data_IF_583981931767
#
_entry.id   IF_583981931767
#
_cell.length_a   1.000
_cell.length_b   1.000
_cell.length_c   1.000
_cell.angle_alpha   90.00
_cell.angle_beta   90.00
_cell.angle_gamma   90.00
#
_symmetry.space_group_name_H-M   'P 1'
#
loop_
_entity.id
_entity.type
_entity.pdbx_description
1 polymer ?
#
# COMPACT_ATOMS: atom_id res chain seq x y z
N UNK A 1 21.14 -54.70 61.80
CA UNK A 1 20.60 -54.64 60.61
C UNK A 1 20.55 -52.81 60.08
N UNK A 2 21.59 -52.43 59.47
CA UNK A 2 21.69 -50.77 59.78
C UNK A 2 21.38 -50.75 58.67
N UNK A 3 20.01 -49.08 59.11
CA UNK A 3 19.42 -48.50 58.33
C UNK A 3 20.20 -47.77 57.07
N UNK A 4 20.22 -47.85 56.36
CA UNK A 4 20.78 -47.12 54.82
C UNK A 4 19.70 -46.26 54.23
N UNK A 5 18.99 -45.02 54.52
CA UNK A 5 18.40 -44.01 53.46
C UNK A 5 19.30 -43.16 52.90
N UNK A 6 18.49 -43.38 51.48
CA UNK A 6 19.62 -42.33 50.39
C UNK A 6 19.04 -40.98 50.12
N UNK A 7 19.94 -40.01 50.26
CA UNK A 7 19.31 -38.60 49.96
C UNK A 7 18.41 -38.30 48.85
N UNK A 8 17.21 -37.85 48.88
CA UNK A 8 16.26 -37.41 47.61
C UNK A 8 17.33 -35.73 47.25
N UNK A 9 18.42 -35.92 46.03
CA UNK A 9 18.39 -35.01 45.60
C UNK A 9 17.19 -33.97 45.18
N UNK A 10 16.86 -32.96 45.79
CA UNK A 10 15.56 -31.96 45.52
C UNK A 10 16.30 -30.81 44.15
N UNK A 11 16.68 -30.88 42.82
CA UNK A 11 16.91 -30.00 42.18
C UNK A 11 15.96 -29.11 41.96
N UNK A 12 16.18 -28.00 42.87
CA UNK A 12 15.32 -26.56 42.62
C UNK A 12 15.06 -26.72 41.11
N UNK A 13 13.95 -27.01 40.38
CA UNK A 13 14.04 -26.27 39.14
C UNK A 13 12.74 -24.86 39.34
N UNK A 14 12.97 -24.08 38.89
CA UNK A 14 12.98 -22.85 38.67
C UNK A 14 14.32 -21.64 38.22
N UNK A 15 13.87 -21.25 37.05
CA UNK A 15 12.96 -20.06 36.45
C UNK A 15 12.85 -20.89 34.66
N UNK A 16 12.72 -22.04 34.25
CA UNK A 16 11.96 -21.80 32.79
C UNK A 16 11.10 -20.91 32.66
N UNK A 17 10.38 -20.50 33.06
CA UNK A 17 8.95 -19.08 33.37
C UNK A 17 9.42 -17.73 33.50
N UNK A 18 10.44 -17.80 34.13
CA UNK A 18 11.00 -16.57 33.90
C UNK A 18 12.35 -16.26 33.03
N UNK A 19 12.61 -16.60 32.54
CA UNK A 19 13.40 -16.85 31.18
C UNK A 19 12.26 -16.75 29.61
N UNK A 20 11.28 -17.78 29.52
CA UNK A 20 10.32 -17.62 28.80
C UNK A 20 9.38 -15.93 29.13
N UNK A 21 9.08 -15.53 29.80
CA UNK A 21 8.57 -14.20 30.10
C UNK A 21 9.44 -13.31 29.72
N UNK A 22 10.39 -12.80 30.36
CA UNK A 22 11.76 -12.18 29.55
C UNK A 22 12.30 -12.08 28.40
N UNK A 23 11.68 -13.09 27.70
CA UNK A 23 12.29 -13.65 26.16
C UNK A 23 10.38 -12.78 25.48
N UNK A 24 9.82 -13.11 26.41
CA UNK A 24 8.39 -12.84 25.53
C UNK A 24 8.22 -11.11 25.84
N UNK A 25 8.74 -10.35 27.03
CA UNK A 25 8.82 -9.00 27.13
C UNK A 25 10.09 -8.32 26.13
N UNK A 26 10.99 -9.12 25.75
CA UNK A 26 11.30 -8.48 24.60
C UNK A 26 11.51 -8.17 23.66
N UNK A 27 10.37 -9.26 23.01
CA UNK A 27 9.18 -9.50 21.66
C UNK A 27 8.54 -8.76 21.43
N UNK A 28 7.37 -8.39 22.72
CA UNK A 28 7.11 -7.43 22.41
C UNK A 28 7.27 -5.83 23.22
N UNK A 29 8.41 -5.79 23.22
CA UNK A 29 9.11 -4.32 22.93
C UNK A 29 10.02 -4.19 22.09
N UNK A 30 10.18 -5.15 20.76
CA UNK A 30 11.15 -4.92 20.24
C UNK A 30 10.54 -4.54 18.86
N UNK A 31 8.82 -4.38 18.66
CA UNK A 31 7.78 -3.67 17.93
C UNK A 31 8.07 -2.44 17.68
N UNK A 32 9.20 -1.78 17.61
CA UNK A 32 9.18 -0.51 17.17
C UNK A 32 9.35 -0.53 15.65
N UNK A 33 8.56 -1.07 15.33
CA UNK A 33 8.59 -0.62 13.48
C UNK A 33 8.59 0.82 13.97
N UNK A 34 9.27 1.74 13.26
CA UNK A 34 9.36 3.18 13.21
C UNK A 34 8.13 3.65 13.18
N UNK A 35 7.71 4.54 14.23
CA UNK A 35 6.24 4.92 13.95
C UNK A 35 6.42 6.03 13.10
N UNK A 36 6.16 5.60 11.69
CA UNK A 36 6.61 6.70 10.36
C UNK A 36 5.83 8.19 11.35
N UNK A 37 6.65 9.11 10.96
CA UNK A 37 7.02 10.21 11.69
C UNK A 37 5.73 10.85 11.32
N UNK A 38 4.46 11.32 12.63
CA UNK A 38 3.31 11.79 11.84
C UNK A 38 3.77 12.79 11.28
N UNK A 39 3.28 12.82 9.74
CA UNK A 39 3.52 14.31 9.51
C UNK A 39 2.61 15.29 10.22
N UNK A 40 3.41 16.20 10.66
CA UNK A 40 2.81 17.13 10.86
C UNK A 40 1.29 17.98 10.63
N UNK A 41 0.79 18.20 11.74
CA UNK A 41 -0.28 18.53 10.91
C UNK A 41 -0.24 19.54 9.78
N UNK A 42 -1.28 19.18 8.56
CA UNK A 42 -0.90 19.99 7.20
C UNK A 42 -1.14 21.08 7.87
N UNK A 43 -0.30 22.19 7.22
CA UNK A 43 -0.07 23.81 7.00
C UNK A 43 -1.12 24.37 6.60
N UNK A 44 -1.91 25.06 7.66
CA UNK A 44 -3.40 25.73 7.62
C UNK A 44 -3.20 26.30 6.28
N UNK A 45 -2.60 26.70 5.78
CA UNK A 45 -2.47 28.24 5.08
C UNK A 45 -2.83 27.84 3.25
N UNK A 46 -2.19 27.09 2.94
CA UNK A 46 -2.46 26.55 1.13
C UNK A 46 -3.40 26.07 1.19
N UNK A 47 -4.00 25.24 2.22
CA UNK A 47 -5.51 24.95 2.08
C UNK A 47 -6.50 25.24 2.19
N UNK A 48 -6.83 25.94 2.77
CA UNK A 48 -7.92 26.72 3.00
C UNK A 48 -8.87 27.30 1.95
N UNK A 49 -8.95 27.39 1.52
CA UNK A 49 -8.96 27.64 -0.48
C UNK A 49 -9.80 25.96 -1.30
N UNK A 50 -10.09 25.07 -0.18
CA UNK A 50 -9.99 23.68 -1.42
C UNK A 50 -12.26 23.29 -0.66
N UNK A 51 -12.53 23.40 -1.88
CA UNK A 51 -14.14 23.15 -1.61
C UNK A 51 -14.16 21.27 -0.99
N UNK A 52 -14.75 21.06 -0.51
CA UNK A 52 -15.02 19.95 0.16
C UNK A 52 -16.60 18.87 -0.93
N UNK A 53 -16.30 17.74 -1.30
CA UNK A 53 -17.11 17.16 -1.38
C UNK A 53 -17.44 15.99 -0.29
N UNK A 54 -18.17 16.02 0.21
CA UNK A 54 -18.75 15.38 1.18
C UNK A 54 -18.89 13.47 1.05
N UNK A 55 -18.57 12.78 1.72
CA UNK A 55 -18.67 11.66 1.44
C UNK A 55 -18.06 10.81 3.26
N UNK A 56 -18.56 9.74 3.68
CA UNK A 56 -18.87 8.89 4.97
C UNK A 56 -16.89 8.02 4.18
N UNK A 57 -17.72 7.19 3.50
CA UNK A 57 -16.43 6.50 3.51
C UNK A 57 -14.97 6.80 2.39
N UNK A 58 -15.16 8.08 1.12
CA UNK A 58 -14.11 7.89 0.72
C UNK A 58 -14.38 9.99 0.62
N UNK A 59 -14.01 10.31 1.95
CA UNK A 59 -14.14 12.28 1.54
C UNK A 59 -12.82 13.13 0.62
N UNK A 60 -12.91 13.81 -0.35
CA UNK A 60 -12.58 14.57 -0.74
C UNK A 60 -12.69 16.40 -0.71
N UNK A 61 -11.45 16.63 -1.11
CA UNK A 61 -11.26 18.11 -0.64
C UNK A 61 -10.33 18.49 -1.98
N UNK A 62 -11.30 19.48 -3.15
CA UNK A 62 -10.31 19.98 -4.13
C UNK A 62 -10.55 21.11 -4.99
N UNK A 63 -10.08 21.65 -5.88
CA UNK A 63 -9.82 22.69 -5.83
C UNK A 63 -10.81 23.62 -6.72
N UNK A 64 -11.17 24.68 -7.15
CA UNK A 64 -12.53 25.11 -7.66
C UNK A 64 -11.92 24.75 -8.90
N UNK A 65 -12.95 24.36 -10.30
CA UNK A 65 -12.65 23.75 -10.88
C UNK A 65 -12.32 22.24 -11.77
N UNK A 66 -12.18 21.73 -10.11
CA UNK A 66 -12.02 20.17 -10.72
C UNK A 66 -13.07 19.74 -9.86
N UNK A 67 -14.57 19.56 -9.89
CA UNK A 67 -15.56 18.91 -9.28
C UNK A 67 -15.96 17.83 -9.92
N UNK A 68 -15.74 17.77 -11.40
CA UNK A 68 -16.16 16.49 -12.01
C UNK A 68 -14.83 15.52 -11.86
N UNK A 69 -13.65 16.12 -11.61
CA UNK A 69 -12.35 15.35 -11.85
C UNK A 69 -12.68 14.43 -10.55
N UNK A 70 -12.98 15.25 -9.61
CA UNK A 70 -13.23 14.94 -7.65
C UNK A 70 -13.94 13.86 -7.86
N UNK A 71 -15.30 14.21 -8.51
CA UNK A 71 -16.87 13.29 -8.14
C UNK A 71 -16.17 11.71 -8.99
N UNK A 72 -15.88 11.86 -10.14
CA UNK A 72 -15.36 11.16 -10.90
C UNK A 72 -14.52 10.26 -10.25
N UNK A 73 -13.37 10.61 -9.58
CA UNK A 73 -12.82 9.78 -8.67
C UNK A 73 -13.53 9.05 -7.25
N UNK A 74 -14.02 9.87 -6.89
CA UNK A 74 -14.67 9.48 -5.34
C UNK A 74 -15.35 8.45 -5.66
N UNK A 75 -16.11 8.18 -6.84
CA UNK A 75 -17.31 6.99 -7.73
C UNK A 75 -16.67 6.28 -7.79
N UNK A 76 -15.22 5.92 -8.23
CA UNK A 76 -14.53 4.88 -8.53
C UNK A 76 -13.46 4.27 -7.12
N UNK A 77 -13.36 5.46 -6.28
CA UNK A 77 -12.81 4.79 -5.05
C UNK A 77 -13.35 4.55 -3.95
N UNK A 78 -14.58 4.76 -4.04
CA UNK A 78 -15.47 3.87 -3.37
C UNK A 78 -16.52 2.92 -3.60
N UNK A 79 -16.30 2.43 -5.03
CA UNK A 79 -16.31 1.15 -5.04
C UNK A 79 -15.80 0.32 -4.80
N UNK A 80 -14.13 0.53 -4.94
CA UNK A 80 -13.26 -0.36 -4.00
C UNK A 80 -13.38 -0.40 -2.55
N UNK A 81 -13.54 0.94 -2.20
CA UNK A 81 -13.77 0.41 -0.33
C UNK A 81 -14.86 -0.01 -0.02
N UNK A 82 -16.03 -0.04 -0.84
CA UNK A 82 -17.12 -0.66 -0.55
C UNK A 82 -16.96 -2.29 -0.65
N UNK A 83 -16.45 -2.59 -1.77
CA UNK A 83 -15.87 -3.93 -1.80
C UNK A 83 -15.06 -5.00 -0.84
N UNK A 84 -13.87 -3.73 -0.66
CA UNK A 84 -13.18 -4.23 0.26
C UNK A 84 -13.60 -4.21 1.62
N UNK A 85 -14.59 -3.31 2.03
CA UNK A 85 -15.32 -3.14 3.20
C UNK A 85 -16.19 -4.43 3.58
N UNK A 86 -17.05 -4.57 2.65
CA UNK A 86 -18.11 -5.74 2.07
C UNK A 86 -17.45 -6.99 2.23
N UNK A 87 -16.64 -7.08 1.30
CA UNK A 87 -15.98 -9.11 1.02
C UNK A 87 -15.12 -8.88 2.22
N UNK A 88 -13.80 -7.95 2.53
CA UNK A 88 -12.70 -8.46 3.17
C UNK A 88 -12.67 -7.96 4.46
N UNK A 89 -14.23 -6.86 4.80
CA UNK A 89 -14.01 -6.38 6.45
C UNK A 89 -13.03 -5.87 6.38
N UNK A 90 -12.27 -5.06 5.53
CA UNK A 90 -11.46 -4.16 5.90
C UNK A 90 -12.49 -2.65 6.00
N UNK A 91 -11.50 -2.20 6.85
CA UNK A 91 -12.07 -0.39 7.06
C UNK A 91 -10.91 0.62 7.75
N UNK A 92 -11.25 1.32 7.31
CA UNK A 92 -9.92 2.96 7.15
C UNK A 92 -10.31 3.91 6.52
N UNK A 93 -9.86 5.16 7.01
CA UNK A 93 -10.26 6.17 6.69
C UNK A 93 -9.20 6.67 5.58
N UNK A 94 -9.89 7.25 4.46
CA UNK A 94 -8.77 7.28 2.85
C UNK A 94 -9.73 8.80 2.84
N UNK A 95 -8.35 9.91 2.46
CA UNK A 95 -9.04 11.30 2.32
C UNK A 95 -8.41 11.29 0.95
N UNK A 96 -8.75 12.12 -0.10
CA UNK A 96 -8.22 12.66 -1.17
C UNK A 96 -8.37 13.90 -1.30
N UNK A 97 -6.78 14.59 -1.71
CA UNK A 97 -6.85 15.97 -2.27
C UNK A 97 -6.54 15.80 -3.37
N UNK A 98 -7.85 17.04 -4.31
CA UNK A 98 -7.45 16.85 -5.76
C UNK A 98 -7.28 18.58 -5.81
N UNK A 99 -5.61 18.68 -6.05
CA UNK A 99 -4.95 19.77 -6.45
C UNK A 99 -4.94 20.39 -7.57
N UNK A 100 -4.44 21.80 -7.90
CA UNK A 100 -3.78 22.44 -8.95
C UNK A 100 -2.24 22.47 -8.27
N UNK A 101 -1.23 22.91 -9.68
CA UNK A 101 0.30 22.69 -9.19
C UNK A 101 0.44 24.29 -8.38
N UNK A 102 -0.55 24.88 -7.71
CA UNK A 102 -0.53 25.69 -6.79
C UNK A 102 0.13 25.44 -4.89
N UNK A 103 -1.65 24.66 -5.06
CA UNK A 103 -1.97 24.04 -3.70
C UNK A 103 -0.69 22.55 -3.56
N UNK A 104 -0.33 21.90 -4.12
CA UNK A 104 0.36 20.88 -4.76
C UNK A 104 2.49 21.45 -4.32
N UNK A 105 2.39 22.37 -4.80
CA UNK A 105 3.85 23.22 -4.57
C UNK A 105 3.82 23.23 -2.88
N UNK A 106 2.77 23.59 -2.29
CA UNK A 106 2.31 24.16 -1.12
C UNK A 106 2.53 22.41 0.00
N UNK A 107 2.44 21.36 -0.34
CA UNK A 107 2.35 20.23 -0.07
C UNK A 107 4.27 19.90 0.41
N UNK A 108 4.62 20.47 0.20
CA UNK A 108 6.12 20.43 0.07
C UNK A 108 6.63 18.72 0.29
N UNK A 109 5.82 17.97 -0.68
CA UNK A 109 6.01 16.47 -1.58
C UNK A 109 7.21 16.49 -2.26
N UNK A 110 7.96 15.53 -2.21
CA UNK A 110 8.98 15.57 -3.08
C UNK A 110 8.72 14.87 -4.48
N UNK A 111 6.88 14.22 -4.51
CA UNK A 111 7.06 13.84 -5.90
C UNK A 111 6.15 14.80 -6.64
N UNK A 112 6.25 15.01 -8.18
CA UNK A 112 5.95 16.13 -8.69
C UNK A 112 4.72 16.00 -9.26
N UNK A 113 4.39 17.21 -9.42
CA UNK A 113 2.50 17.88 -10.04
C UNK A 113 2.10 16.53 -10.77
N UNK A 114 1.24 16.26 -10.91
CA UNK A 114 0.63 14.67 -12.01
C UNK A 114 1.16 13.78 -10.97
N UNK A 115 1.88 13.02 -10.49
CA UNK A 115 2.54 11.91 -9.36
C UNK A 115 1.13 11.69 -8.39
N UNK A 116 0.96 10.89 -7.84
CA UNK A 116 -0.05 10.79 -6.88
C UNK A 116 1.11 10.97 -5.10
N UNK A 117 0.81 11.81 -4.55
CA UNK A 117 1.53 12.45 -3.26
C UNK A 117 0.78 11.52 -2.46
N UNK A 118 1.30 10.74 -1.26
CA UNK A 118 0.86 10.80 0.10
C UNK A 118 1.00 11.33 0.94
N UNK A 119 0.19 12.37 1.11
CA UNK A 119 0.14 13.16 2.77
C UNK A 119 0.07 13.30 3.85
N UNK A 120 -0.15 11.94 4.36
CA UNK A 120 -0.19 11.26 5.41
C UNK A 120 -0.74 9.37 5.43
N UNK A 121 -0.58 8.80 6.50
CA UNK A 121 -1.23 7.42 6.58
C UNK A 121 -2.18 7.42 5.71
N UNK A 122 -3.38 7.91 5.97
CA UNK A 122 -5.14 7.96 5.37
C UNK A 122 -5.03 9.03 4.27
N UNK A 123 -4.30 10.03 3.68
CA UNK A 123 -4.55 11.27 3.22
C UNK A 123 -3.48 11.01 1.83
N UNK A 124 -3.92 11.21 0.20
CA UNK A 124 -3.49 11.36 -0.64
C UNK A 124 -3.86 12.29 -1.88
N UNK A 125 -2.92 13.34 -2.11
CA UNK A 125 -2.72 14.25 -3.44
C UNK A 125 -2.83 13.86 -4.53
N UNK A 126 -3.51 14.19 -5.34
CA UNK A 126 -3.72 14.08 -6.78
C UNK A 126 -3.78 15.09 -7.35
N UNK A 127 -3.59 15.40 -8.93
CA UNK A 127 -3.76 16.57 -10.14
C UNK A 127 -4.87 16.60 -10.22
N UNK A 128 -5.58 18.15 -9.98
CA UNK A 128 -7.25 18.40 -10.58
C UNK A 128 -6.72 18.35 -12.20
N UNK A 129 -5.55 18.28 -12.81
CA UNK A 129 -5.77 17.99 -14.20
C UNK A 129 -4.54 17.66 -14.65
N UNK A 130 -4.13 17.04 -15.86
CA UNK A 130 -2.76 17.31 -16.48
C UNK A 130 -2.59 17.95 -17.41
N UNK A 131 -1.20 18.37 -17.14
CA UNK A 131 -0.22 19.48 -18.00
C UNK A 131 0.87 18.70 -18.62
N UNK A 132 1.70 19.22 -19.53
CA UNK A 132 2.81 19.12 -20.35
C UNK A 132 3.93 18.34 -19.25
N UNK A 133 3.63 18.83 -18.02
CA UNK A 133 4.98 18.19 -17.50
C UNK A 133 4.51 17.00 -16.52
N UNK A 134 3.39 16.74 -16.18
CA UNK A 134 3.07 15.55 -15.54
C UNK A 134 2.81 14.53 -16.86
N UNK A 135 2.41 15.18 -18.04
CA UNK A 135 2.99 14.06 -19.72
C UNK A 135 4.22 13.64 -19.77
N UNK A 136 5.04 14.70 -19.08
CA UNK A 136 6.76 14.38 -19.24
C UNK A 136 7.02 13.27 -17.94
N UNK A 137 6.50 13.47 -17.10
CA UNK A 137 6.97 12.96 -16.29
C UNK A 137 6.10 11.21 -16.01
N UNK A 138 4.83 10.74 -16.68
CA UNK A 138 4.56 9.47 -17.17
C UNK A 138 5.32 9.08 -18.25
N UNK A 139 5.66 9.94 -19.13
CA UNK A 139 6.60 9.23 -20.78
C UNK A 139 7.86 8.80 -20.34
N UNK A 140 8.65 9.62 -19.50
CA UNK A 140 9.91 9.57 -18.95
C UNK A 140 9.47 8.04 -18.43
N UNK A 141 8.54 7.68 -17.42
CA UNK A 141 8.82 6.24 -16.71
C UNK A 141 8.02 5.39 -17.74
N UNK A 142 7.19 5.63 -18.58
CA UNK A 142 6.38 4.69 -19.24
C UNK A 142 7.02 4.50 -21.01
N UNK A 143 7.74 5.41 -21.23
CA UNK A 143 7.78 5.88 -22.77
C UNK A 143 6.68 6.16 -23.85
N UNK A 144 5.75 5.56 -23.42
CA UNK A 144 4.15 5.58 -24.14
C UNK A 144 3.13 5.73 -23.27
N UNK A 145 2.08 6.79 -23.44
CA UNK A 145 1.18 6.75 -22.19
C UNK A 145 -0.36 5.77 -23.04
N UNK A 146 -1.18 5.70 -22.40
CA UNK A 146 -2.00 4.84 -22.65
C UNK A 146 -3.48 5.35 -23.30
N UNK A 147 -3.58 4.80 -24.35
CA UNK A 147 -5.02 5.91 -24.50
C UNK A 147 -5.75 5.84 -23.44
N UNK A 148 -6.31 7.32 -23.46
CA UNK A 148 -7.46 7.51 -22.45
C UNK A 148 -9.35 6.85 -23.30
N UNK A 149 -9.95 5.49 -22.56
CA UNK A 149 -10.97 5.46 -22.66
C UNK A 149 -11.75 5.55 -21.96
N UNK A 150 -13.07 6.07 -22.31
CA UNK A 150 -14.62 6.75 -22.09
C UNK A 150 -14.04 7.77 -20.67
N UNK A 151 -12.75 8.36 -20.60
CA UNK A 151 -12.91 9.31 -19.42
C UNK A 151 -12.58 10.96 -20.33
N UNK A 152 -13.95 11.61 -19.86
CA UNK A 152 -13.94 12.93 -20.02
C UNK A 152 -12.90 13.63 -18.98
N UNK A 153 -12.09 14.50 -19.41
CA UNK A 153 -11.54 15.62 -18.26
C UNK A 153 -10.86 16.46 -19.31
N UNK A 154 -10.53 17.72 -18.44
CA UNK A 154 -10.12 19.09 -19.06
C UNK A 154 -8.61 18.88 -19.87
N UNK A 155 -8.25 18.99 -20.82
CA UNK A 155 -7.23 18.43 -21.29
C UNK A 155 -7.03 18.30 -22.50
N UNK A 156 -5.85 18.07 -23.41
CA UNK A 156 -5.03 16.89 -24.11
C UNK A 156 -5.27 15.80 -24.14
N UNK A 157 -5.86 14.90 -24.83
CA UNK A 157 -5.77 13.01 -24.49
C UNK A 157 -4.23 12.56 -23.89
N UNK A 158 -3.39 13.35 -23.93
CA UNK A 158 -1.83 12.73 -22.79
C UNK A 158 -2.49 13.17 -21.48
N UNK A 159 -2.77 14.45 -21.68
CA UNK A 159 -2.73 15.02 -20.02
C UNK A 159 -3.93 14.10 -19.33
N UNK A 160 -4.89 13.60 -20.21
CA UNK A 160 -6.07 13.00 -19.52
C UNK A 160 -5.47 11.48 -19.34
N UNK A 161 -4.72 10.86 -20.07
CA UNK A 161 -4.07 9.59 -19.82
C UNK A 161 -3.30 9.70 -19.01
N UNK A 162 -2.16 11.13 -18.55
CA UNK A 162 -1.82 11.60 -16.99
C UNK A 162 -2.52 11.05 -15.76
N UNK A 163 -3.69 11.54 -15.94
CA UNK A 163 -4.32 11.45 -14.69
C UNK A 163 -5.08 9.76 -14.59
N UNK A 164 -5.22 9.52 -15.58
CA UNK A 164 -6.11 7.79 -15.80
C UNK A 164 -4.43 7.45 -14.65
N UNK A 165 -3.28 7.44 -15.04
CA UNK A 165 -2.30 6.43 -14.43
C UNK A 165 -1.74 7.06 -13.13
N UNK A 166 -2.81 8.23 -12.61
CA UNK A 166 -1.96 9.15 -11.26
C UNK A 166 -3.76 7.99 -10.37
N UNK A 167 -4.88 8.16 -10.84
CA UNK A 167 -5.53 7.17 -10.31
C UNK A 167 -5.34 5.65 -9.72
N UNK A 168 -4.94 4.86 -11.03
CA UNK A 168 -4.87 3.45 -10.59
C UNK A 168 -3.47 3.39 -10.03
N UNK A 169 -2.37 4.29 -9.73
CA UNK A 169 -2.06 4.70 -8.20
C UNK A 169 -2.36 5.34 -7.19
N UNK A 170 -3.52 5.66 -6.67
CA UNK A 170 -4.32 6.47 -5.94
C UNK A 170 -4.88 5.25 -5.28
N UNK A 171 -5.70 4.36 -6.33
CA UNK A 171 -6.64 2.84 -5.88
C UNK A 171 -5.82 2.25 -5.13
N UNK A 172 -4.17 1.94 -5.37
CA UNK A 172 -3.00 0.92 -4.81
C UNK A 172 -2.91 2.02 -3.18
N UNK A 173 -2.97 3.40 -2.88
CA UNK A 173 -2.62 3.83 -1.91
C UNK A 173 -3.84 3.54 -1.57
N UNK A 174 -5.19 3.88 -1.51
CA UNK A 174 -6.47 3.45 -0.48
C UNK A 174 -6.45 1.87 -0.14
N UNK A 175 -5.68 0.94 -1.15
CA UNK A 175 -5.83 -0.30 -0.25
C UNK A 175 -4.55 -0.88 0.47
N UNK A 176 -3.75 0.30 0.18
CA UNK A 176 -2.16 -0.06 1.31
C UNK A 176 -2.79 0.70 2.59
N UNK A 177 -3.56 1.82 2.62
CA UNK A 177 -4.36 2.35 3.61
C UNK A 177 -5.06 1.20 4.51
N UNK A 178 -6.12 0.51 3.76
CA UNK A 178 -6.96 -0.04 4.48
C UNK A 178 -5.97 -1.32 5.14
N UNK A 179 -5.01 -1.67 4.67
CA UNK A 179 -3.86 -2.82 5.05
C UNK A 179 -3.30 -2.24 6.21
N UNK A 180 -2.87 -1.18 6.45
CA UNK A 180 -1.76 -0.15 7.75
C UNK A 180 -3.30 -0.29 8.75
N UNK A 181 -4.40 0.75 8.31
CA UNK A 181 -5.44 0.77 9.08
C UNK A 181 -5.59 -0.18 10.61
N UNK A 182 -5.32 -1.82 9.45
CA UNK A 182 -5.39 -3.31 10.20
C UNK A 182 -4.51 -4.03 10.59
N UNK A 183 -3.17 -3.13 10.80
CA UNK A 183 -2.34 -3.66 11.13
C UNK A 183 -1.74 -5.24 10.50
N UNK A 184 -2.10 -5.61 9.43
CA UNK A 184 -1.78 -6.77 8.94
C UNK A 184 -0.57 -7.53 9.01
N UNK A 185 0.46 -6.62 8.65
CA UNK A 185 1.89 -7.18 8.52
C UNK A 185 2.59 -6.26 9.61
N UNK A 186 3.72 -6.79 9.86
CA UNK A 186 4.48 -6.45 11.23
C UNK A 186 5.95 -7.07 11.73
N UNK A 187 6.52 -7.08 12.18
CA UNK A 187 7.71 -7.51 12.24
C UNK A 187 8.45 -6.48 11.82
N UNK A 188 9.99 -7.16 11.48
CA UNK A 188 11.42 -6.99 10.84
C UNK A 188 10.59 -6.41 9.38
N UNK A 189 9.96 -7.31 8.92
CA UNK A 189 9.16 -6.60 7.18
C UNK A 189 8.00 -6.37 6.78
N UNK A 190 7.89 -5.48 8.42
CA UNK A 190 6.04 -5.00 7.80
C UNK A 190 6.19 -4.10 7.14
N UNK A 191 7.15 -3.71 6.79
CA UNK A 191 7.32 -2.10 5.68
C UNK A 191 6.83 -2.65 4.03
N UNK A 192 7.49 -3.50 3.83
CA UNK A 192 7.57 -4.14 2.41
C UNK A 192 6.24 -5.37 2.06
N UNK A 193 5.51 -5.79 3.29
CA UNK A 193 4.83 -6.70 3.39
C UNK A 193 3.42 -5.94 3.16
N UNK A 194 3.21 -4.84 4.29
CA UNK A 194 2.58 -4.43 4.30
C UNK A 194 2.04 -3.79 2.81
N UNK A 195 2.82 -3.05 1.73
CA UNK A 195 3.19 -2.94 0.39
C UNK A 195 2.27 -4.15 -0.06
N UNK A 196 3.12 -5.27 0.08
CA UNK A 196 2.60 -6.24 -1.17
C UNK A 196 1.44 -6.97 -0.31
N UNK A 197 0.62 -6.98 0.84
CA UNK A 197 -0.42 -7.18 0.86
C UNK A 197 -1.54 -5.75 0.11
N UNK A 198 -0.79 -4.61 0.36
CA UNK A 198 -1.55 -3.24 -0.43
C UNK A 198 -2.06 -4.10 -1.70
N UNK A 199 -0.86 -4.42 -2.44
CA UNK A 199 -1.16 -5.02 -3.86
C UNK A 199 -1.84 -6.22 -4.09
N UNK A 200 -1.80 -6.90 -3.45
CA UNK A 200 -3.00 -8.33 -3.30
C UNK A 200 -4.25 -8.08 -2.98
N UNK A 201 -4.42 -6.97 -2.09
CA UNK A 201 -5.45 -6.26 -1.61
C UNK A 201 -6.29 -5.62 -3.28
N UNK A 202 -5.62 -5.05 -3.78
CA UNK A 202 -5.75 -3.99 -5.06
C UNK A 202 -6.07 -4.95 -5.97
N UNK A 203 -5.49 -5.48 -6.10
CA UNK A 203 -5.79 -7.06 -7.75
C UNK A 203 -6.73 -7.75 -7.65
N UNK A 204 -6.76 -7.74 -6.20
CA UNK A 204 -8.64 -8.58 -6.16
C UNK A 204 -9.84 -7.80 -5.97
N UNK A 205 -9.67 -6.14 -5.17
CA UNK A 205 -10.65 -4.72 -5.50
C UNK A 205 -10.82 -5.51 -7.14
N UNK A 206 -9.70 -4.86 -8.09
CA UNK A 206 -9.66 -4.75 -9.49
C UNK A 206 -10.46 -6.00 -10.18
N UNK A 207 -10.38 -7.25 -9.44
CA UNK A 207 -11.12 -8.46 -10.09
C UNK A 207 -12.52 -8.34 -9.68
N UNK A 208 -12.83 -7.82 -8.77
CA UNK A 208 -14.49 -7.82 -8.31
C UNK A 208 -14.99 -6.59 -9.18
N UNK A 209 -14.50 -5.46 -9.03
CA UNK A 209 -14.77 -4.56 -10.14
C UNK A 209 -16.17 -4.73 -11.56
N UNK A 210 -15.44 -5.43 -12.39
CA UNK A 210 -15.62 -6.06 -13.69
C UNK A 210 -15.74 -4.86 -14.50
N UNK A 211 -14.97 -4.00 -14.38
CA UNK A 211 -15.28 -2.87 -14.75
C UNK A 211 -14.68 -2.83 -16.41
N UNK A 212 -15.34 -2.19 -17.67
CA UNK A 212 -14.92 -2.15 -18.51
C UNK A 212 -13.91 -1.21 -18.79
N UNK A 213 -12.64 -1.82 -19.32
CA UNK A 213 -11.72 -1.31 -19.39
C UNK A 213 -10.67 -0.62 -18.16
N UNK A 214 -10.09 -1.53 -17.60
CA UNK A 214 -9.37 -0.93 -16.13
C UNK A 214 -7.99 -0.51 -16.61
N UNK A 215 -7.47 0.23 -16.25
CA UNK A 215 -5.86 0.93 -16.36
C UNK A 215 -5.14 -0.39 -15.78
N UNK A 216 -4.79 -1.35 -16.00
CA UNK A 216 -4.16 -2.67 -15.31
C UNK A 216 -2.78 -2.10 -14.62
N UNK A 217 -2.59 -2.21 -13.31
CA UNK A 217 -2.20 -1.79 -11.88
C UNK A 217 -0.88 -2.46 -12.35
N UNK A 218 -0.54 -3.90 -12.76
CA UNK A 218 0.60 -4.75 -12.80
C UNK A 218 1.15 -4.02 -14.11
N UNK A 219 1.01 -4.41 -15.34
CA UNK A 219 1.71 -3.66 -16.57
C UNK A 219 2.17 -2.19 -16.29
N UNK A 220 1.53 -1.81 -15.96
CA UNK A 220 1.72 -0.25 -15.52
C UNK A 220 3.39 -0.09 -14.97
N UNK A 221 3.10 -0.69 -14.17
CA UNK A 221 3.92 -0.81 -13.20
C UNK A 221 5.42 -1.07 -13.48
N UNK A 222 5.03 -2.87 -13.90
CA UNK A 222 5.97 -3.26 -15.07
C UNK A 222 6.78 -2.32 -16.12
N UNK A 223 6.16 -2.02 -17.08
CA UNK A 223 6.87 -1.12 -17.75
C UNK A 223 7.30 0.27 -17.25
N UNK A 224 6.90 0.89 -15.86
CA UNK A 224 7.51 1.94 -14.97
C UNK A 224 9.00 0.87 -14.93
N UNK A 225 8.91 0.14 -14.10
CA UNK A 225 10.06 -0.67 -13.56
C UNK A 225 11.54 -0.68 -14.74
N UNK A 226 10.91 -1.48 -15.82
CA UNK A 226 11.81 -1.71 -16.85
C UNK A 226 12.07 -0.45 -17.58
N UNK A 227 11.25 0.61 -17.62
CA UNK A 227 12.42 2.24 -18.34
C UNK A 227 13.08 2.45 -17.47
N UNK A 228 13.04 2.26 -16.05
CA UNK A 228 14.03 2.75 -15.02
C UNK A 228 15.62 1.98 -15.07
N UNK A 229 15.21 0.77 -16.16
CA UNK A 229 16.76 -0.08 -15.57
C UNK A 229 16.45 -0.66 -14.79
N UNK A 230 15.35 -0.91 -13.89
CA UNK A 230 15.34 -1.82 -12.78
C UNK A 230 14.41 -3.49 -12.60
N UNK A 231 15.20 -3.75 -13.90
CA UNK A 231 14.87 -4.94 -13.96
C UNK A 231 15.20 -6.22 -13.54
N UNK A 232 16.36 -5.98 -12.03
CA UNK A 232 16.82 -7.03 -11.15
C UNK A 232 15.53 -7.16 -10.15
N UNK A 233 15.21 -8.16 -9.30
CA UNK A 233 14.77 -8.73 -8.40
C UNK A 233 15.12 -7.35 -7.10
N UNK A 234 14.50 -6.59 -6.54
CA UNK A 234 14.99 -5.90 -5.78
C UNK A 234 15.19 -6.35 -4.40
N UNK A 235 16.06 -5.78 -4.28
CA UNK A 235 16.16 -6.41 -2.72
C UNK A 235 15.66 -6.10 -1.29
N UNK A 236 14.57 -6.54 -0.97
CA UNK A 236 13.48 -6.34 0.11
C UNK A 236 13.91 -5.47 1.40
N UNK A 237 15.32 -6.08 1.96
CA UNK A 237 16.12 -5.61 2.65
C UNK A 237 16.71 -3.79 2.83
N UNK A 238 16.40 -3.57 1.16
CA UNK A 238 16.51 -1.99 0.77
C UNK A 238 15.42 -1.72 0.77
N UNK A 239 14.56 -1.75 1.30
CA UNK A 239 12.79 -1.29 1.03
C UNK A 239 12.76 -0.36 2.28
N UNK A 240 12.60 0.98 2.10
CA UNK A 240 12.49 1.79 3.08
C UNK A 240 11.59 3.10 2.41
N UNK A 241 11.61 4.23 3.35
CA UNK A 241 10.98 5.60 2.92
C UNK A 241 12.12 6.55 2.34
N UNK A 242 13.07 6.21 1.87
CA UNK A 242 14.43 6.82 1.42
C UNK A 242 14.74 6.76 -0.16
N UNK A 243 13.73 5.78 -1.13
CA UNK A 243 13.53 5.54 -1.98
C UNK A 243 13.47 6.38 -2.96
N UNK A 244 14.17 6.61 -3.90
CA UNK A 244 13.73 7.25 -4.88
C UNK A 244 12.88 6.88 -6.20
N UNK A 245 12.25 8.10 -7.05
CA UNK A 245 11.13 7.35 -7.63
C UNK A 245 11.28 5.99 -8.24
N UNK A 246 12.37 6.09 -9.39
CA UNK A 246 12.94 4.70 -10.11
C UNK A 246 12.87 3.82 -9.22
N UNK A 247 13.41 3.59 -7.69
CA UNK A 247 13.95 2.43 -7.05
C UNK A 247 12.44 1.64 -6.25
N UNK A 248 11.50 2.90 -6.11
CA UNK A 248 10.12 2.83 -5.32
C UNK A 248 9.25 1.81 -6.16
N UNK A 249 9.21 2.37 -7.46
CA UNK A 249 8.66 2.03 -8.84
C UNK A 249 8.85 0.45 -9.57
N UNK A 250 10.27 0.22 -9.01
CA UNK A 250 10.56 -0.98 -9.01
C UNK A 250 10.12 -2.04 -8.11
N UNK A 251 10.34 -1.58 -6.61
CA UNK A 251 9.78 -2.40 -5.72
C UNK A 251 8.28 -2.93 -5.75
N UNK A 252 7.18 -1.34 -6.11
CA UNK A 252 5.67 -2.14 -6.68
C UNK A 252 5.59 -2.76 -7.97
N UNK A 253 6.16 -2.36 -8.70
CA UNK A 253 6.54 -3.85 -9.58
C UNK A 253 6.53 -5.28 -9.50
N UNK A 254 7.51 -4.85 -8.11
CA UNK A 254 8.06 -6.46 -7.89
C UNK A 254 6.59 -6.75 -6.83
N UNK A 255 6.29 -5.78 -5.90
CA UNK A 255 4.79 -6.29 -5.44
C UNK A 255 3.68 -6.59 -5.97
N UNK A 256 2.94 -5.98 -7.29
CA UNK A 256 2.79 -6.68 -8.29
C UNK A 256 2.43 -7.69 -8.87
N UNK A 257 3.70 -7.99 -8.95
CA UNK A 257 3.82 -9.25 -9.31
C UNK A 257 3.62 -10.89 -8.14
N UNK A 258 4.05 -10.15 -7.26
CA UNK A 258 4.01 -11.09 -6.07
C UNK A 258 2.00 -11.31 -5.85
N UNK A 259 1.80 -10.25 -6.07
CA UNK A 259 0.01 -10.10 -5.89
C UNK A 259 -0.62 -10.67 -6.83
N UNK A 260 -0.14 -10.68 -8.04
CA UNK A 260 -0.66 -11.72 -9.05
C UNK A 260 -0.36 -13.31 -8.65
N UNK A 261 1.11 -13.06 -8.74
CA UNK A 261 1.09 -14.60 -8.34
C UNK A 261 0.22 -15.47 -7.36
N UNK A 262 -0.16 -14.51 -6.07
CA UNK A 262 -1.08 -14.45 -5.03
C UNK A 262 -2.30 -14.84 -5.75
N UNK A 263 -2.69 -14.24 -6.82
CA UNK A 263 -4.20 -14.39 -6.93
C UNK A 263 -3.99 -15.47 -7.87
N UNK A 264 -2.82 -15.69 -8.60
CA UNK A 264 -2.94 -17.16 -9.67
C UNK A 264 -2.72 -18.69 -8.81
N UNK A 265 -2.55 -17.97 -7.83
CA UNK A 265 -2.55 -19.44 -7.01
C UNK A 265 -3.57 -20.00 -5.99
N UNK A 266 -5.00 -18.89 -5.91
CA UNK A 266 -5.57 -18.85 -5.31
C UNK A 266 -7.22 -18.21 -5.59
N UNK A 267 -7.22 -17.39 -6.22
CA UNK A 267 -7.68 -16.28 -6.97
C UNK A 267 -8.75 -15.36 -5.61
N UNK A 268 -9.69 -15.63 -5.78
CA UNK A 268 -10.68 -14.69 -4.53
C UNK A 268 -10.45 -15.35 -3.63
N UNK A 269 -9.98 -16.67 -3.36
CA UNK A 269 -9.79 -17.29 -1.61
C UNK A 269 -8.45 -17.01 -1.23
N UNK A 270 -7.81 -16.63 -1.81
CA UNK A 270 -6.49 -16.13 -1.49
C UNK A 270 -6.43 -15.15 -0.46
N UNK A 271 -7.14 -13.85 -1.08
CA UNK A 271 -7.44 -12.92 0.02
C UNK A 271 -8.30 -12.96 1.27
N UNK A 272 -9.22 -14.08 1.07
CA UNK A 272 -10.02 -14.26 2.14
C UNK A 272 -9.31 -15.47 3.60
N UNK A 273 -8.52 -15.69 2.68
CA UNK A 273 -7.17 -16.94 3.78
C UNK A 273 -6.55 -16.05 4.73
N UNK A 274 -5.80 -14.94 3.54
CA UNK A 274 -5.38 -14.02 4.79
C UNK A 274 -6.00 -13.39 5.70
N UNK A 275 -6.97 -12.68 5.26
CA UNK A 275 -7.66 -12.17 6.30
C UNK A 275 -8.01 -13.11 7.85
N UNK A 276 -8.21 -14.22 6.96
CA UNK A 276 -9.18 -15.31 8.38
C UNK A 276 -7.56 -15.76 8.74
N UNK A 277 -6.76 -15.90 8.66
CA UNK A 277 -5.32 -16.39 8.68
C UNK A 277 -4.94 -15.00 10.17
N UNK A 278 -4.82 -13.77 9.80
CA UNK A 278 -4.81 -12.56 10.48
C UNK A 278 -5.25 -12.68 11.87
N UNK A 279 -6.80 -12.87 11.41
CA UNK A 279 -7.83 -12.97 12.52
C UNK A 279 -7.61 -14.05 13.49
N UNK A 280 -7.21 -15.23 13.11
CA UNK A 280 -7.20 -16.45 14.13
C UNK A 280 -5.85 -16.29 15.23
N UNK A 281 -4.78 -15.71 13.99
CA UNK A 281 -3.45 -15.80 14.68
C UNK A 281 -3.51 -14.46 15.62
N UNK A 282 -4.68 -13.53 15.71
CA UNK A 282 -4.62 -12.71 16.62
C UNK A 282 -2.89 -11.51 16.69
N UNK A 283 -1.91 -12.11 16.51
CA UNK A 283 -0.92 -11.03 15.98
C UNK A 283 -0.96 -10.65 14.53
N UNK A 284 -0.23 -9.65 14.24
CA UNK A 284 -0.04 -9.27 12.77
C UNK A 284 1.21 -10.41 12.37
N UNK A 285 0.67 -10.83 10.85
CA UNK A 285 1.01 -11.35 9.54
C UNK A 285 2.69 -11.58 9.54
N UNK A 286 3.70 -12.01 9.52
CA UNK A 286 5.35 -11.94 8.82
C UNK A 286 4.93 -12.78 7.60
N UNK A 287 6.17 -12.77 7.11
CA UNK A 287 6.81 -13.39 5.78
C UNK A 287 6.33 -14.68 6.13
N UNK A 288 7.15 -15.38 6.68
CA UNK A 288 6.46 -17.11 6.74
C UNK A 288 5.07 -17.73 6.49
N UNK A 289 4.52 -16.63 7.43
CA UNK A 289 2.76 -16.92 6.98
C UNK A 289 2.44 -16.72 5.83
N UNK A 290 2.84 -15.79 4.93
CA UNK A 290 2.25 -16.12 3.91
C UNK A 290 2.73 -16.99 2.89
N UNK A 291 4.42 -17.41 3.06
CA UNK A 291 4.66 -18.46 2.85
C UNK A 291 4.08 -19.93 2.43
N UNK A 292 3.77 -20.34 4.20
CA UNK A 292 2.82 -21.11 4.72
C UNK A 292 1.54 -21.83 3.51
N UNK A 293 1.11 -20.13 2.62
CA UNK A 293 -0.14 -20.63 1.81
C UNK A 293 0.21 -20.16 0.35
N UNK A 294 1.29 -19.68 0.27
CA UNK A 294 1.74 -18.98 -0.77
C UNK A 294 3.41 -19.52 -1.46
N UNK A 295 3.35 -20.54 -1.28
CA UNK A 295 5.10 -21.39 -1.43
C UNK A 295 5.32 -20.78 -3.12
N UNK A 296 4.70 -20.09 -4.07
CA UNK A 296 4.61 -19.54 -4.80
C UNK A 296 6.19 -18.32 -5.12
N UNK A 297 5.63 -17.69 -3.66
CA UNK A 297 6.33 -16.58 -3.10
C UNK A 297 7.83 -17.50 -2.11
N UNK A 298 8.08 -18.44 -2.58
CA UNK A 298 9.33 -19.09 -1.98
C UNK A 298 10.85 -18.15 -2.71
N UNK A 299 10.29 -18.24 -3.45
CA UNK A 299 11.92 -17.17 -4.35
C UNK A 299 11.84 -15.91 -4.19
N UNK A 300 11.35 -15.18 -3.37
CA UNK A 300 11.21 -14.10 -2.71
C UNK A 300 12.02 -14.09 -1.23
N UNK A 301 12.57 -14.94 -0.51
CA UNK A 301 13.63 -15.37 0.45
C UNK A 301 14.72 -14.88 0.19
N UNK A 302 15.53 -15.05 -1.09
CA UNK A 302 16.54 -15.03 -0.95
C UNK A 302 17.09 -13.41 -1.27
N UNK A 303 15.96 -12.26 -1.75
CA UNK A 303 15.87 -10.93 -2.07
C UNK A 303 16.07 -10.16 -0.96
N UNK A 304 16.49 -10.43 0.45
CA UNK A 304 15.87 -9.98 1.64
C UNK A 304 17.22 -9.99 2.71
N UNK A 305 18.87 -10.90 2.23
CA UNK A 305 19.52 -11.36 2.74
C UNK A 305 20.83 -10.25 1.94
#
# INVERSE_FOLDING_TARGET
METRTSPRSSKRRLPLILVVLVAAAWLLSASDVPAQTPLGPLPADPLRGLLELPDDEVPMAYVPGALDRAARLQVRLKGIYHRLAVWMKLEGDFRVLVLSPREWGALDTPQPYGFPARVDLSTAAVAAWGTPESVEVWRGLLGSLPKPAGFSARGSREEVASLLLADALVELELCRTMVYSQRLAGGPDGAWLNDLLGHIVCNAADHLMEEPNPVPLLPLLTTAASAQGAGGIPDLAAYGDDLDTGRWMAFQAHFARGAEQVWQAGGKQSVRKLMRLRRRKGSPLVFEDLLAHFPVLESWRGSGT
#
